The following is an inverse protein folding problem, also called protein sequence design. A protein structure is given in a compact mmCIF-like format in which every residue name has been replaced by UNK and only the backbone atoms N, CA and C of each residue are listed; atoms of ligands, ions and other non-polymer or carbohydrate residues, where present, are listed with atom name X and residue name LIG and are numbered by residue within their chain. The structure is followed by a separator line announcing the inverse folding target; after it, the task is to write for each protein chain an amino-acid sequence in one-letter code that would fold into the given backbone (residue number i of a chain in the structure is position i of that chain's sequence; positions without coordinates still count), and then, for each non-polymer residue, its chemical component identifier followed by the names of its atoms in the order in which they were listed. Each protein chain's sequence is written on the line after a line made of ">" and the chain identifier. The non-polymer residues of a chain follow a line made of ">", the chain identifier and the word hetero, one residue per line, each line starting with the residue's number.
data_IF_304330980712
#
_entry.id   IF_304330980712
#
_cell.length_a   1.000
_cell.length_b   1.000
_cell.length_c   1.000
_cell.angle_alpha   90.00
_cell.angle_beta   90.00
_cell.angle_gamma   90.00
#
_symmetry.space_group_name_H-M   'P 1'
#
loop_
_entity.id
_entity.type
_entity.pdbx_description
1 polymer ?
#
# COMPACT_ATOMS: atom_id res chain seq x y z
N UNK A 1 22.50 1.22 16.97
CA UNK A 1 22.23 -0.07 17.40
C UNK A 1 20.56 0.23 17.39
N UNK A 2 19.98 -0.61 15.81
CA UNK A 2 19.16 -0.61 15.48
C UNK A 2 18.19 -1.10 16.51
N UNK A 3 17.07 -0.47 17.08
CA UNK A 3 15.90 -1.05 18.04
C UNK A 3 15.13 -1.72 16.80
N UNK A 4 15.07 -2.83 17.45
CA UNK A 4 14.45 -4.26 16.45
C UNK A 4 13.18 -4.22 17.11
N UNK A 5 12.16 -3.70 16.84
CA UNK A 5 10.91 -3.71 17.43
C UNK A 5 10.27 -5.18 17.26
N UNK A 6 9.81 -5.34 17.97
CA UNK A 6 9.03 -7.16 18.10
C UNK A 6 7.74 -6.99 17.53
N UNK A 7 7.77 -7.89 15.52
CA UNK A 7 6.83 -7.83 14.95
C UNK A 7 6.89 -7.00 14.14
N UNK A 8 8.39 -6.67 13.79
CA UNK A 8 8.21 -6.14 12.24
C UNK A 8 9.41 -6.97 11.69
N UNK A 9 9.27 -7.51 10.26
CA UNK A 9 9.60 -8.15 9.56
C UNK A 9 11.11 -7.52 9.60
N UNK A 10 12.24 -8.27 10.04
CA UNK A 10 13.38 -7.88 9.62
C UNK A 10 13.91 -7.75 8.35
N UNK A 11 14.61 -6.73 7.75
CA UNK A 11 14.76 -6.48 6.25
C UNK A 11 15.92 -7.71 6.18
N UNK A 12 15.59 -8.69 5.59
CA UNK A 12 16.69 -9.61 4.54
C UNK A 12 17.63 -8.78 4.07
N UNK A 13 18.92 -9.06 4.87
CA UNK A 13 20.22 -8.29 3.74
C UNK A 13 20.17 -8.81 2.06
N UNK A 14 20.06 -7.73 1.52
CA UNK A 14 19.75 -7.41 0.52
C UNK A 14 18.51 -6.62 -0.08
N UNK A 15 17.58 -6.87 0.88
CA UNK A 15 15.95 -5.96 0.98
C UNK A 15 16.52 -4.53 0.40
N UNK A 16 16.05 -3.45 -0.45
CA UNK A 16 16.01 -2.40 -0.29
C UNK A 16 15.74 -1.76 1.03
N UNK A 17 16.68 -0.83 1.74
CA UNK A 17 16.69 -0.67 3.53
C UNK A 17 15.08 0.55 2.96
N UNK A 18 14.17 0.10 3.79
CA UNK A 18 13.10 0.79 3.58
C UNK A 18 13.60 2.32 4.89
N UNK A 19 13.60 3.07 4.11
CA UNK A 19 14.21 4.55 5.07
C UNK A 19 12.53 5.45 5.61
N UNK A 20 12.86 5.18 6.97
CA UNK A 20 12.08 6.08 7.18
C UNK A 20 12.34 7.49 7.50
N UNK A 21 11.60 8.21 6.80
CA UNK A 21 11.45 9.78 7.25
C UNK A 21 11.96 10.03 8.48
N UNK A 22 13.06 10.74 8.88
CA UNK A 22 13.51 11.05 9.24
C UNK A 22 12.83 12.50 10.72
N UNK A 23 11.95 12.76 9.91
CA UNK A 23 11.33 14.05 10.45
C UNK A 23 9.98 13.20 11.82
N UNK A 24 9.46 12.63 10.91
CA UNK A 24 8.49 11.68 11.59
C UNK A 24 8.42 10.55 11.42
N UNK A 25 8.44 9.68 12.83
CA UNK A 25 8.39 8.27 12.82
C UNK A 25 7.60 7.42 12.54
N UNK A 26 6.72 7.73 11.05
CA UNK A 26 5.82 6.60 10.77
C UNK A 26 6.10 5.23 10.49
N UNK A 27 5.10 4.29 11.09
CA UNK A 27 5.34 3.68 10.45
C UNK A 27 4.34 2.82 9.81
N UNK A 28 4.38 1.95 8.75
CA UNK A 28 3.15 1.30 8.10
C UNK A 28 3.42 -0.61 8.08
N UNK A 29 2.64 -1.08 8.57
CA UNK A 29 2.41 -2.64 8.87
C UNK A 29 1.22 -3.10 7.91
N UNK A 30 1.65 -4.15 7.74
CA UNK A 30 0.52 -4.82 6.72
C UNK A 30 0.72 -6.17 8.04
N UNK A 31 -0.78 -7.05 7.89
CA UNK A 31 -0.78 -8.04 9.52
C UNK A 31 -0.44 -8.99 8.56
N UNK A 32 -0.74 -9.48 7.39
CA UNK A 32 -0.26 -10.49 6.25
C UNK A 32 0.26 -10.12 5.13
N UNK A 33 1.06 -10.78 4.36
CA UNK A 33 1.12 -10.59 3.27
C UNK A 33 0.48 -11.31 2.14
N UNK A 34 -0.17 -10.55 1.42
CA UNK A 34 -1.49 -10.76 0.74
C UNK A 34 -1.08 -11.99 -0.58
N UNK A 35 -1.46 -13.10 -0.67
CA UNK A 35 -0.88 -14.04 -1.76
C UNK A 35 -2.42 -13.97 -2.88
N UNK A 36 -1.92 -13.26 -4.02
CA UNK A 36 -3.01 -13.01 -5.06
C UNK A 36 -2.85 -13.82 -6.12
N UNK A 37 -3.77 -14.74 -6.57
CA UNK A 37 -4.08 -15.60 -8.04
C UNK A 37 -3.42 -14.49 -9.15
N UNK A 38 -3.02 -14.66 -10.46
CA UNK A 38 -2.42 -13.52 -11.39
C UNK A 38 -3.68 -13.07 -12.29
N UNK A 39 -4.60 -11.75 -12.53
CA UNK A 39 -5.86 -12.07 -12.95
C UNK A 39 -6.65 -12.00 -11.64
N UNK A 40 -6.78 -11.78 -10.78
CA UNK A 40 -8.17 -11.82 -9.71
C UNK A 40 -7.83 -10.44 -9.16
N UNK A 41 -9.17 -10.05 -8.18
CA UNK A 41 -9.37 -8.86 -7.83
C UNK A 41 -8.93 -9.09 -6.05
N UNK A 42 -8.54 -8.31 -5.52
CA UNK A 42 -7.87 -8.30 -4.15
C UNK A 42 -7.69 -7.09 -3.69
N UNK A 43 -7.71 -7.22 -2.31
CA UNK A 43 -7.44 -6.01 -1.45
C UNK A 43 -6.29 -5.89 -0.66
N UNK A 44 -5.47 -5.11 -0.58
CA UNK A 44 -4.44 -4.49 0.54
C UNK A 44 -4.86 -4.13 1.78
N UNK A 45 -4.83 -4.50 2.78
CA UNK A 45 -4.77 -3.91 4.37
C UNK A 45 -3.45 -2.98 4.68
N UNK A 46 -3.27 -2.04 5.15
CA UNK A 46 -2.11 -1.38 5.42
C UNK A 46 -2.20 -0.40 6.65
N UNK A 47 -1.83 -1.06 7.25
CA UNK A 47 -2.15 -0.33 8.65
C UNK A 47 -0.90 0.88 8.79
N UNK A 48 -1.04 2.12 9.46
CA UNK A 48 -0.05 3.13 9.85
C UNK A 48 -0.14 3.56 11.22
N UNK A 49 0.76 4.07 11.78
CA UNK A 49 1.04 4.19 13.48
C UNK A 49 2.47 5.25 12.69
N UNK A 50 2.06 5.86 14.50
CA UNK A 50 2.85 6.97 14.36
C UNK A 50 4.12 6.58 15.57
N UNK A 51 5.25 7.39 15.87
CA UNK A 51 6.65 6.58 16.23
C UNK A 51 6.87 6.05 17.77
N UNK A 52 4.96 5.90 18.69
CA UNK A 52 5.41 5.55 19.77
C UNK A 52 4.13 4.31 19.46
N UNK A 53 3.96 4.13 18.20
CA UNK A 53 3.22 2.51 18.19
C UNK A 53 1.80 2.87 17.94
N UNK A 54 1.10 4.13 18.19
CA UNK A 54 0.03 4.60 18.48
C UNK A 54 -1.03 4.39 16.89
N UNK A 55 -2.05 4.45 16.53
CA UNK A 55 -2.49 4.71 15.53
C UNK A 55 -2.54 5.47 14.58
N UNK A 56 -2.76 6.03 13.36
CA UNK A 56 -2.19 7.29 13.40
C UNK A 56 -3.65 7.78 12.43
N UNK A 57 -3.99 9.35 12.90
CA UNK A 57 -5.41 9.62 13.03
C UNK A 57 -5.20 10.12 11.22
N UNK A 58 -5.57 9.32 10.57
CA UNK A 58 -5.45 9.54 9.57
C UNK A 58 -6.25 10.93 8.58
N UNK A 59 -7.50 11.69 9.54
CA UNK A 59 -7.81 12.84 9.09
C UNK A 59 -6.93 13.89 9.25
N UNK A 60 -5.59 13.95 9.70
CA UNK A 60 -4.66 15.10 9.62
C UNK A 60 -4.11 15.59 8.63
N UNK A 61 -4.53 14.32 7.63
CA UNK A 61 -3.60 14.56 6.11
C UNK A 61 -4.53 15.03 5.22
N UNK A 62 -3.96 16.17 4.07
CA UNK A 62 -4.66 16.74 3.13
C UNK A 62 -4.51 15.67 1.53
N UNK A 63 -3.31 14.41 1.50
CA UNK A 63 -3.50 13.80 0.39
C UNK A 63 -2.54 12.71 1.37
N UNK A 64 -3.22 11.29 0.67
CA UNK A 64 -2.04 10.06 1.08
C UNK A 64 -2.33 9.72 -0.56
N UNK A 65 -1.07 9.30 -0.98
CA UNK A 65 -0.39 8.77 -2.08
C UNK A 65 0.10 7.56 -1.78
N UNK A 66 -0.39 5.96 -2.42
CA UNK A 66 0.31 4.61 -2.29
C UNK A 66 0.78 4.31 -3.69
N UNK A 67 1.88 4.10 -4.12
CA UNK A 67 2.00 3.22 -5.65
C UNK A 67 2.54 1.98 -4.81
N UNK A 68 2.26 1.16 -5.74
CA UNK A 68 2.83 -0.30 -5.49
C UNK A 68 3.37 -0.59 -6.88
N UNK A 69 4.32 -1.00 -6.68
CA UNK A 69 5.50 -1.31 -7.54
C UNK A 69 6.26 -2.91 -6.92
N UNK A 70 6.82 -3.50 -8.61
CA UNK A 70 7.14 -5.09 -8.62
C UNK A 70 8.77 -4.64 -8.25
N UNK A 71 9.30 -6.60 -8.27
CA UNK A 71 10.40 -6.04 -7.51
C UNK A 71 11.47 -5.47 -9.33
N UNK A 72 11.28 -5.48 -10.17
CA UNK A 72 12.02 -4.37 -11.50
C UNK A 72 11.38 -2.78 -11.22
N UNK A 73 10.92 -2.50 -10.29
CA UNK A 73 10.39 -1.23 -9.93
C UNK A 73 9.39 -0.53 -10.82
N UNK A 74 8.76 -1.48 -11.62
CA UNK A 74 7.90 -1.28 -12.39
C UNK A 74 6.54 -0.78 -11.93
N UNK A 75 5.52 0.29 -12.35
CA UNK A 75 4.51 0.58 -11.02
C UNK A 75 2.98 -0.49 -11.50
N UNK A 76 2.94 -1.42 -10.16
CA UNK A 76 1.75 -1.93 -10.34
C UNK A 76 0.38 -1.58 -10.55
N UNK A 77 0.12 -0.52 -9.73
CA UNK A 77 -1.02 0.37 -9.11
C UNK A 77 -0.56 1.68 -8.79
N UNK A 78 -1.35 2.98 -8.67
CA UNK A 78 -1.48 4.36 -7.88
C UNK A 78 -2.40 4.37 -7.20
N UNK A 79 -2.55 4.63 -6.29
CA UNK A 79 -3.54 4.62 -5.33
C UNK A 79 -3.63 6.55 -4.43
N UNK A 80 -5.04 6.96 -4.75
CA UNK A 80 -4.75 8.37 -3.91
C UNK A 80 -6.30 8.60 -3.13
N UNK A 81 -6.43 9.15 -1.68
CA UNK A 81 -6.98 9.67 -1.01
C UNK A 81 -6.51 11.48 -1.07
N UNK A 82 -8.11 12.51 -1.20
CA UNK A 82 -9.30 11.76 -1.21
C UNK A 82 -10.06 11.60 -2.51
N UNK A 83 -9.05 12.06 -3.77
CA UNK A 83 -9.01 11.35 -5.07
C UNK A 83 -8.38 11.76 -5.88
N UNK A 84 -8.69 10.72 -7.12
CA UNK A 84 -7.05 10.72 -8.14
C UNK A 84 -7.18 12.05 -8.81
N UNK A 85 -5.70 12.54 -8.39
CA UNK A 85 -5.55 14.36 -8.93
C UNK A 85 -6.20 14.50 -11.14
N UNK A 86 -6.31 15.11 -11.27
CA UNK A 86 -6.93 15.36 -12.82
C UNK A 86 -5.67 15.13 -13.86
N UNK A 87 -5.57 14.90 -14.81
CA UNK A 87 -4.51 14.03 -15.41
C UNK A 87 -3.79 12.75 -14.90
N UNK A 88 -4.11 12.06 -13.58
CA UNK A 88 -3.19 11.29 -13.67
C UNK A 88 -3.89 9.94 -12.98
N UNK A 89 -3.10 8.73 -13.38
CA UNK A 89 -4.14 7.29 -13.46
C UNK A 89 -3.87 6.65 -12.18
N UNK A 90 -5.36 6.29 -12.00
CA UNK A 90 -5.05 5.25 -10.23
C UNK A 90 -6.23 5.17 -10.35
N UNK A 91 -6.21 4.29 -8.74
CA UNK A 91 -7.41 4.41 -8.25
C UNK A 91 -7.86 5.59 -6.76
N UNK A 92 -8.88 5.56 -6.18
CA UNK A 92 -9.22 5.63 -5.03
C UNK A 92 -8.65 4.96 -3.84
N UNK A 93 -8.15 5.30 -3.08
CA UNK A 93 -7.90 4.09 -1.77
C UNK A 93 -9.14 4.69 -0.72
N UNK A 94 -9.57 3.52 0.23
CA UNK A 94 -10.63 3.72 0.68
C UNK A 94 -9.72 3.56 2.24
N UNK A 95 -10.09 4.59 3.13
CA UNK A 95 -9.85 4.95 4.64
C UNK A 95 -10.85 4.03 5.42
N UNK A 96 -10.46 2.90 6.18
CA UNK A 96 -11.43 2.26 7.08
C UNK A 96 -11.77 3.12 8.07
N UNK A 97 -13.12 3.58 8.52
CA UNK A 97 -13.31 3.84 9.83
C UNK A 97 -14.16 3.15 10.75
N UNK A 98 -13.83 2.65 11.97
CA UNK A 98 -14.20 2.10 12.80
C UNK A 98 -15.40 3.11 13.78
N UNK A 99 -16.49 2.54 13.79
CA UNK A 99 -17.57 3.40 14.86
C UNK A 99 -17.04 2.86 16.05
N UNK A 100 -16.53 3.77 17.36
CA UNK A 100 -17.19 3.78 18.47
C UNK A 100 -18.29 4.09 19.16
N UNK A 101 -18.32 2.93 20.36
CA UNK A 101 -19.43 2.96 20.70
C UNK A 101 -20.23 4.26 21.49
N UNK A 102 -19.40 5.31 21.70
CA UNK A 102 -19.54 6.52 22.31
C UNK A 102 -20.40 7.21 20.73
N UNK A 103 -20.33 7.05 20.13
CA UNK A 103 -20.37 7.84 18.29
C UNK A 103 -19.33 8.41 17.71
N UNK A 104 -18.21 7.79 18.33
CA UNK A 104 -17.10 8.89 17.60
C UNK A 104 -16.82 7.93 16.39
N UNK A 105 -16.44 8.20 15.36
CA UNK A 105 -15.80 7.71 14.46
C UNK A 105 -14.21 7.80 14.68
N UNK A 106 -13.49 6.91 15.09
CA UNK A 106 -12.13 6.67 14.85
C UNK A 106 -11.49 5.79 13.61
N UNK A 107 -10.96 6.75 13.19
CA UNK A 107 -9.74 6.36 11.72
C UNK A 107 -8.75 5.30 13.21
N UNK A 108 -8.94 4.36 12.38
CA UNK A 108 -7.74 3.31 12.95
C UNK A 108 -6.56 2.82 12.08
N UNK A 109 -6.15 4.23 11.46
CA UNK A 109 -4.89 4.06 11.06
C UNK A 109 -4.71 3.36 9.71
N UNK A 110 -5.83 2.82 9.53
CA UNK A 110 -6.05 1.96 7.95
C UNK A 110 -6.41 2.22 6.89
N UNK A 111 -5.83 1.82 5.59
CA UNK A 111 -6.04 2.29 4.21
C UNK A 111 -6.30 0.90 3.99
N UNK A 112 -7.13 0.86 2.95
CA UNK A 112 -7.54 -0.38 2.00
C UNK A 112 -7.11 -0.03 0.48
N UNK A 113 -6.36 -0.83 -0.26
CA UNK A 113 -6.16 -0.70 -1.80
C UNK A 113 -6.37 -1.58 -2.25
N UNK A 114 -7.95 -1.91 -2.94
CA UNK A 114 -8.17 -2.62 -3.94
C UNK A 114 -7.87 -2.71 -5.53
N UNK A 115 -7.25 -3.39 -5.86
CA UNK A 115 -6.82 -4.05 -7.09
C UNK A 115 -7.34 -4.86 -8.15
N UNK A 116 -7.44 -4.38 -9.48
CA UNK A 116 -8.02 -5.23 -10.25
C UNK A 116 -7.87 -6.14 -10.83
N UNK A 117 -8.42 -6.97 -11.91
CA UNK A 117 -7.83 -7.77 -12.28
C UNK A 117 -6.63 -7.36 -13.65
N UNK A 118 -6.11 -6.41 -13.69
CA UNK A 118 -5.72 -5.38 -15.07
C UNK A 118 -4.21 -4.95 -13.94
N UNK A 119 -4.27 -4.84 -12.62
CA UNK A 119 -3.05 -4.64 -12.03
C UNK A 119 -2.62 -5.98 -11.63
N UNK A 120 -3.40 -6.91 -11.37
CA UNK A 120 -2.82 -8.41 -10.67
C UNK A 120 -2.21 -9.16 -12.35
N UNK A 121 -2.85 -8.87 -13.35
CA UNK A 121 -2.68 -9.93 -14.42
C UNK A 121 -1.49 -9.82 -15.60
N UNK A 122 -0.38 -8.92 -14.16
CA UNK A 122 1.11 -9.19 -14.46
C UNK A 122 1.77 -10.47 -14.18
N UNK A 123 3.01 -10.45 -14.74
CA UNK A 123 4.16 -11.24 -14.34
C UNK A 123 4.31 -11.22 -12.59
N UNK A 124 3.99 -12.79 -12.54
CA UNK A 124 4.59 -13.03 -10.73
C UNK A 124 5.71 -12.91 -10.13
N UNK A 125 5.26 -12.80 -9.10
CA UNK A 125 6.43 -11.57 -7.99
C UNK A 125 5.80 -11.18 -6.95
N UNK A 126 6.90 -10.72 -5.92
CA UNK A 126 6.59 -9.49 -4.94
C UNK A 126 6.38 -8.32 -5.23
N UNK A 127 5.01 -7.56 -4.34
CA UNK A 127 4.54 -6.05 -4.52
C UNK A 127 5.22 -5.86 -3.53
N UNK A 128 5.63 -4.25 -4.14
CA UNK A 128 6.21 -3.45 -2.35
C UNK A 128 5.17 -2.45 -2.72
N UNK A 129 4.84 -1.49 -1.28
CA UNK A 129 4.30 -0.28 -1.58
C UNK A 129 5.59 1.00 -1.42
N UNK A 130 5.20 1.98 -1.61
CA UNK A 130 5.93 3.59 -1.25
C UNK A 130 4.65 4.21 -0.80
N UNK A 131 4.44 4.81 0.22
CA UNK A 131 3.38 5.68 0.84
C UNK A 131 4.13 7.31 0.66
N UNK A 132 3.41 8.63 0.32
CA UNK A 132 3.19 9.46 0.61
C UNK A 132 2.25 10.36 1.35
N UNK A 133 2.45 10.61 2.56
CA UNK A 133 1.42 11.50 3.51
C UNK A 133 1.33 13.42 3.10
N UNK A 134 0.56 13.97 2.70
CA UNK A 134 0.63 15.40 3.14
C UNK A 134 -0.50 15.73 3.86
N UNK A 135 0.66 16.61 5.27
CA UNK A 135 -0.08 16.42 6.62
C UNK A 135 -0.37 18.30 6.41
N UNK A 136 -1.77 18.52 6.53
CA UNK A 136 -2.52 19.85 6.54
C UNK A 136 -1.44 21.03 7.59
N UNK A 137 -1.39 21.78 7.40
CA UNK A 137 -0.32 22.87 7.88
C UNK A 137 -1.67 23.38 9.07
N UNK A 138 -0.70 23.55 10.85
CA UNK A 138 -1.53 23.25 11.53
C UNK A 138 -2.19 25.34 11.69
N UNK A 139 -1.23 26.05 10.82
CA UNK A 139 -1.57 27.06 11.20
C UNK A 139 -1.10 27.70 9.42
N UNK A 140 -1.92 28.74 9.24
CA UNK A 140 -1.82 29.36 8.10
C UNK A 140 -0.51 30.51 7.56
N UNK A 141 0.34 29.28 6.42
CA UNK A 141 1.49 30.01 6.41
C UNK A 141 2.31 29.65 6.00
N UNK A 142 2.00 27.91 7.08
CA UNK A 142 3.30 27.32 6.93
C UNK A 142 3.13 26.43 5.94
N UNK A 143 4.14 25.93 5.34
CA UNK A 143 4.51 25.08 4.36
C UNK A 143 3.74 23.67 4.62
N UNK A 144 2.92 22.64 3.84
CA UNK A 144 2.44 21.10 4.10
C UNK A 144 3.79 20.33 4.53
N UNK A 145 3.47 19.86 5.12
CA UNK A 145 4.56 19.10 5.77
C UNK A 145 4.23 17.14 5.02
N UNK A 146 5.37 16.71 4.25
CA UNK A 146 5.23 15.47 3.67
C UNK A 146 6.37 14.59 3.96
N UNK A 147 5.19 13.65 4.31
CA UNK A 147 6.01 12.02 4.60
C UNK A 147 6.14 10.57 4.21
N UNK A 148 7.30 9.96 3.88
CA UNK A 148 7.22 9.14 2.98
C UNK A 148 8.09 7.73 3.99
N UNK A 149 6.67 6.94 3.29
CA UNK A 149 7.54 5.20 3.85
C UNK A 149 7.89 4.42 2.61
N UNK A 150 8.57 3.96 2.31
CA UNK A 150 8.85 2.81 1.51
C UNK A 150 9.50 1.76 1.88
N UNK A 151 9.54 0.69 0.65
CA UNK A 151 9.82 -1.10 0.78
C UNK A 151 9.12 -1.65 1.62
N UNK A 152 7.62 -1.07 1.60
CA UNK A 152 6.92 -2.52 2.19
C UNK A 152 6.84 -3.16 1.59
N UNK A 153 6.70 -4.52 1.46
CA UNK A 153 6.25 -5.98 0.75
C UNK A 153 4.77 -5.98 1.52
N UNK A 154 4.33 -5.97 0.54
CA UNK A 154 2.47 -5.78 0.66
C UNK A 154 1.73 -7.50 0.42
N UNK A 155 2.35 -8.07 -0.88
CA UNK A 155 1.61 -8.92 -1.51
C UNK A 155 2.88 -9.95 -2.51
N UNK A 156 2.37 -10.50 -2.49
CA UNK A 156 2.62 -11.66 -3.68
C UNK A 156 1.63 -12.04 -4.74
N UNK A 157 2.27 -11.98 -6.07
CA UNK A 157 1.44 -12.60 -7.18
C UNK A 157 1.50 -13.93 -7.71
N UNK A 158 0.76 -14.58 -7.04
CA UNK A 158 1.33 -15.87 -7.54
C UNK A 158 0.96 -16.26 -8.99
N UNK A 159 1.32 -16.93 -9.69
CA UNK A 159 1.22 -17.78 -11.18
C UNK A 159 -0.01 -18.13 -11.29
N UNK A 160 -1.15 -18.05 -11.94
CA UNK A 160 -2.53 -18.90 -12.80
C UNK A 160 -2.25 -19.03 -14.05
N UNK A 161 -2.79 -20.70 -13.72
CA UNK A 161 -2.70 -21.57 -14.78
C UNK A 161 -3.65 -21.22 -15.41
N UNK A 162 -4.59 -20.37 -15.43
CA UNK A 162 -6.17 -20.11 -16.02
C UNK A 162 -5.92 -19.36 -16.80
N UNK A 163 -5.16 -18.13 -16.12
CA UNK A 163 -4.63 -16.90 -16.35
C UNK A 163 -3.96 -17.12 -17.95
N UNK A 164 -2.83 -17.81 -17.38
CA UNK A 164 -1.82 -18.14 -18.66
C UNK A 164 -2.18 -19.24 -19.85
N UNK A 165 -3.27 -19.95 -19.45
CA UNK A 165 -3.95 -20.35 -20.32
C UNK A 165 -5.08 -19.60 -20.99
N UNK A 166 -4.96 -18.19 -21.48
CA UNK A 166 -6.05 -17.78 -21.84
C UNK A 166 -6.35 -17.78 -22.72
N UNK A 167 -7.14 -17.42 -23.78
CA UNK A 167 -7.39 -17.26 -25.64
C UNK A 167 -6.79 -17.28 -26.39
N UNK A 168 -5.65 -17.28 -25.72
CA UNK A 168 -4.30 -17.58 -27.33
C UNK A 168 -3.89 -18.78 -27.52
N UNK A 169 -4.70 -19.59 -26.37
CA UNK A 169 -4.41 -20.91 -26.96
C UNK A 169 -5.72 -21.33 -27.48
N UNK A 170 -5.37 -20.78 -28.45
CA UNK A 170 -6.35 -21.39 -29.92
C UNK A 170 -5.78 -23.21 -29.35
N UNK A 171 -7.12 -23.77 -28.54
CA UNK A 171 -7.14 -24.82 -28.84
C UNK A 171 -5.94 -26.01 -29.83
N UNK A 172 -4.97 -25.67 -29.74
CA UNK A 172 -3.92 -26.21 -30.30
C UNK A 172 -3.66 -27.70 -29.69
N UNK A 173 -4.96 -28.24 -28.63
CA UNK A 173 -4.53 -29.35 -27.94
C UNK A 173 -5.51 -30.07 -28.14
N UNK A 174 -6.19 -30.53 -28.79
CA UNK A 174 -7.04 -31.20 -29.60
C UNK A 174 -6.24 -32.02 -31.63
N UNK A 175 -4.73 -32.31 -31.23
CA UNK A 175 -5.02 -33.55 -32.14
C UNK A 175 -3.96 -34.76 -32.06
#
# INVERSE_FOLDING_TARGET
>A
MANIIPGVPTPRTGDPTCVLSQCARLIAQVDCIVYILQGTTACIDIQLFNGDGQLLDLRRFSEIQVMLFDELDCTVANFWWPSVPTGCRGFVLEILQTEVTDGRILDEGLIRLCLDTTCTGRSPGAVYAELRLTENPLFTGQPAQVYGISCIWVAVIQESKIWNSGCDTGCSLLT
#
